data_IF_590915208861
#
_entry.id   IF_590915208861
#
_cell.length_a   1.000
_cell.length_b   1.000
_cell.length_c   1.000
_cell.angle_alpha   90.00
_cell.angle_beta   90.00
_cell.angle_gamma   90.00
#
_symmetry.space_group_name_H-M   'P 1'
#
loop_
_entity.id
_entity.type
_entity.pdbx_description
1 polymer ?
#
# COMPACT_ATOMS: atom_id res chain seq x y z
N UNK A 1 14.02 -0.88 -0.37
CA UNK A 1 14.13 -2.69 -1.32
C UNK A 1 13.63 -1.73 -2.94
N UNK A 2 13.77 -2.38 -3.94
CA UNK A 2 13.22 -1.90 -5.20
C UNK A 2 11.57 -2.13 -5.64
N UNK A 3 11.21 -1.53 -5.79
CA UNK A 3 9.26 -1.90 -5.87
C UNK A 3 8.85 -3.84 -6.31
N UNK A 4 9.72 -4.34 -7.68
CA UNK A 4 9.88 -5.39 -8.40
C UNK A 4 10.06 -6.49 -7.47
N UNK A 5 10.95 -6.32 -6.44
CA UNK A 5 11.51 -6.94 -5.29
C UNK A 5 10.36 -7.31 -4.29
N UNK A 6 10.13 -6.30 -4.20
CA UNK A 6 9.23 -5.97 -3.04
C UNK A 6 7.68 -6.68 -3.26
N UNK A 7 6.89 -6.40 -4.46
CA UNK A 7 6.17 -6.97 -4.67
C UNK A 7 5.87 -8.62 -5.13
N UNK A 8 7.14 -8.89 -5.68
CA UNK A 8 7.47 -10.64 -5.55
C UNK A 8 7.49 -11.27 -4.54
N UNK A 9 8.07 -10.50 -3.18
CA UNK A 9 7.89 -11.10 -2.06
C UNK A 9 6.48 -11.17 -1.38
N UNK A 10 5.67 -9.96 -1.48
CA UNK A 10 4.25 -9.98 -1.68
C UNK A 10 3.45 -11.22 -2.21
N UNK A 11 3.74 -11.28 -3.14
CA UNK A 11 3.20 -12.31 -4.23
C UNK A 11 3.29 -13.36 -3.61
N UNK A 12 4.19 -14.16 -3.41
CA UNK A 12 4.81 -15.09 -2.70
C UNK A 12 4.17 -15.76 -1.25
N UNK A 13 4.17 -14.44 -0.32
CA UNK A 13 3.70 -15.15 0.66
C UNK A 13 2.62 -15.06 0.68
N UNK A 14 1.52 -14.57 -0.04
CA UNK A 14 0.14 -14.63 -0.39
C UNK A 14 -0.49 -16.11 -1.16
N UNK A 15 0.58 -16.54 -1.90
CA UNK A 15 0.52 -17.76 -2.69
C UNK A 15 0.83 -18.83 -1.20
N UNK A 16 1.42 -18.55 -0.35
CA UNK A 16 2.18 -19.63 0.42
C UNK A 16 1.37 -19.36 1.94
N UNK A 17 0.08 -18.43 1.70
CA UNK A 17 -1.04 -18.41 2.69
C UNK A 17 0.09 -17.69 4.22
N UNK A 18 0.88 -16.96 4.21
CA UNK A 18 1.69 -16.58 5.12
C UNK A 18 1.60 -15.11 5.83
N UNK A 19 0.33 -15.26 5.97
CA UNK A 19 -0.12 -13.87 5.84
C UNK A 19 0.02 -12.89 7.48
N UNK A 20 0.40 -13.61 8.61
CA UNK A 20 0.94 -12.97 9.75
C UNK A 20 2.37 -12.02 9.29
N UNK A 21 3.26 -12.47 8.30
CA UNK A 21 4.65 -12.04 7.47
C UNK A 21 4.57 -11.23 6.97
N UNK A 22 3.32 -11.75 5.81
CA UNK A 22 2.99 -10.81 4.71
C UNK A 22 2.32 -9.35 5.35
N UNK A 23 1.98 -8.70 6.46
CA UNK A 23 1.17 -7.93 7.37
C UNK A 23 2.72 -7.10 8.06
N UNK A 24 3.17 -7.97 7.97
CA UNK A 24 4.02 -7.32 9.35
C UNK A 24 5.35 -6.45 8.06
N UNK A 25 5.42 -7.51 6.83
CA UNK A 25 6.13 -6.36 5.60
C UNK A 25 5.75 -5.36 5.53
N UNK A 26 4.65 -5.31 4.76
CA UNK A 26 3.89 -4.23 4.80
C UNK A 26 3.82 -3.04 5.58
N UNK A 27 3.49 -3.45 7.02
CA UNK A 27 3.56 -2.59 8.14
C UNK A 27 5.39 -1.62 8.13
N UNK A 28 6.06 -2.38 7.88
CA UNK A 28 7.59 -2.66 8.33
C UNK A 28 8.35 -1.28 7.41
N UNK A 29 7.28 -1.52 6.08
CA UNK A 29 8.28 -0.79 4.87
C UNK A 29 7.38 0.59 4.51
N UNK A 30 6.53 1.25 5.09
CA UNK A 30 5.58 2.39 5.39
C UNK A 30 6.92 3.38 5.52
N UNK A 31 7.43 3.63 6.50
CA UNK A 31 8.53 4.27 6.90
C UNK A 31 9.75 4.26 5.99
N UNK A 32 10.45 3.36 5.27
CA UNK A 32 11.18 3.10 3.93
C UNK A 32 10.34 3.56 2.41
N UNK A 33 9.09 2.74 2.70
CA UNK A 33 8.50 4.14 1.08
C UNK A 33 8.78 5.13 1.33
N UNK A 34 7.92 5.76 2.62
CA UNK A 34 7.97 7.31 2.57
C UNK A 34 9.05 8.10 2.24
N UNK A 35 10.22 7.32 2.48
CA UNK A 35 11.76 8.35 2.04
C UNK A 35 11.69 8.29 0.00
N UNK A 36 11.11 7.30 -0.66
CA UNK A 36 10.91 7.47 -2.19
C UNK A 36 10.47 8.82 -2.35
N UNK A 37 10.73 8.70 -3.81
CA UNK A 37 10.48 9.97 -4.68
C UNK A 37 8.69 9.41 -4.93
N UNK A 38 8.29 10.42 -5.30
CA UNK A 38 6.37 10.27 -5.73
C UNK A 38 6.33 9.23 -6.76
N UNK A 39 7.13 9.27 -7.87
CA UNK A 39 7.08 7.82 -8.87
C UNK A 39 7.01 6.83 -7.96
N UNK A 40 7.45 6.45 -7.21
CA UNK A 40 7.86 5.05 -6.80
C UNK A 40 6.81 4.86 -5.76
N UNK A 41 6.38 5.85 -4.75
CA UNK A 41 5.51 5.93 -3.83
C UNK A 41 3.89 5.29 -4.45
N UNK A 42 4.08 6.27 -5.84
CA UNK A 42 2.38 5.97 -6.32
C UNK A 42 2.50 4.43 -6.73
N UNK A 43 3.71 3.48 -6.70
CA UNK A 43 3.43 2.34 -7.27
C UNK A 43 3.13 1.40 -6.34
N UNK A 44 3.81 1.63 -4.97
CA UNK A 44 3.60 0.94 -3.69
C UNK A 44 1.88 1.46 -3.10
N UNK A 45 1.49 2.59 -3.53
CA UNK A 45 0.21 2.82 -3.22
C UNK A 45 -1.17 2.06 -3.97
N UNK A 46 -0.40 2.11 -5.45
CA UNK A 46 -1.38 1.38 -5.97
C UNK A 46 -1.40 -0.51 -5.53
N UNK A 47 -0.14 -0.81 -4.93
CA UNK A 47 -0.03 -2.32 -4.51
C UNK A 47 -1.01 -2.17 -3.20
N UNK A 48 -1.40 -1.22 -2.17
CA UNK A 48 -1.37 -1.47 -1.28
C UNK A 48 -3.35 -1.05 -1.10
N UNK A 49 -3.47 0.06 -1.95
CA UNK A 49 -4.57 0.44 -2.94
C UNK A 49 -5.59 -1.57 -2.70
N UNK A 50 -4.51 -2.45 -4.00
CA UNK A 50 -5.19 -3.57 -4.00
C UNK A 50 -5.43 -4.48 -3.46
N UNK A 51 -4.72 -4.49 -2.52
CA UNK A 51 -4.74 -5.34 -1.17
C UNK A 51 -5.62 -4.85 0.01
N UNK A 52 -6.04 -3.61 0.12
CA UNK A 52 -7.07 -3.18 1.10
C UNK A 52 -8.38 -3.95 0.26
N UNK A 53 -8.52 -5.38 1.28
CA UNK A 53 -9.94 -5.72 1.27
C UNK A 53 -10.52 -5.85 2.61
N UNK A 54 -10.08 -5.53 3.64
CA UNK A 54 -10.52 -5.87 5.33
C UNK A 54 -10.13 -4.53 5.98
N UNK A 55 -10.88 -4.13 7.16
CA UNK A 55 -10.38 -2.88 7.70
C UNK A 55 -8.84 -2.89 8.16
N UNK A 56 -8.03 -3.87 8.74
CA UNK A 56 -6.32 -3.43 8.83
C UNK A 56 -5.77 -3.34 7.71
N UNK A 57 -6.16 -3.89 6.65
CA UNK A 57 -5.48 -3.54 5.25
C UNK A 57 -5.72 -2.00 4.67
N UNK A 58 -6.99 -1.74 4.93
CA UNK A 58 -7.60 -0.51 4.97
C UNK A 58 -6.74 0.45 5.27
N UNK A 59 -7.02 0.58 6.86
CA UNK A 59 -6.12 1.46 7.82
C UNK A 59 -4.66 1.66 7.46
N UNK A 60 -3.84 -0.37 7.00
CA UNK A 60 -2.74 0.06 6.19
C UNK A 60 -2.28 1.36 5.14
N UNK A 61 -3.40 1.23 4.13
CA UNK A 61 -3.05 2.27 2.88
C UNK A 61 -3.18 3.30 3.37
N UNK A 62 -4.25 3.87 4.44
CA UNK A 62 -4.58 4.78 4.68
C UNK A 62 -3.44 5.60 5.72
N UNK A 63 -2.89 4.92 6.18
CA UNK A 63 -1.77 5.14 6.78
C UNK A 63 -0.53 5.82 5.86
N UNK A 64 -0.63 4.82 5.02
CA UNK A 64 0.32 5.31 3.79
C UNK A 64 0.51 6.60 2.74
N UNK A 65 -0.84 6.49 2.76
CA UNK A 65 -1.23 7.65 1.62
C UNK A 65 -1.33 8.82 2.32
N UNK A 66 -1.67 9.34 3.87
CA UNK A 66 -1.93 10.42 4.70
C UNK A 66 -0.33 10.80 5.13
N UNK A 67 0.34 9.96 5.25
CA UNK A 67 1.58 10.06 5.33
C UNK A 67 2.29 10.66 4.03
N UNK A 68 1.73 10.02 2.98
CA UNK A 68 2.60 10.44 1.74
C UNK A 68 1.60 12.12 1.10
N UNK A 69 0.57 12.40 1.50
CA UNK A 69 0.01 13.72 1.91
C UNK A 69 0.72 14.48 2.19
N UNK A 70 0.75 14.05 3.62
CA UNK A 70 1.56 15.35 4.49
C UNK A 70 3.18 15.96 4.16
N UNK A 71 3.71 15.10 3.15
CA UNK A 71 5.26 15.13 2.94
C UNK A 71 4.69 15.96 1.10
N UNK A 72 3.74 16.19 0.77
CA UNK A 72 3.46 16.78 -0.55
C UNK A 72 3.79 15.73 -1.42
N UNK A 73 3.99 14.68 -1.49
CA UNK A 73 4.23 13.82 -2.03
C UNK A 73 3.60 13.59 -3.13
N UNK A 74 2.30 13.43 -2.91
CA UNK A 74 0.92 12.97 -3.34
C UNK A 74 -0.25 14.08 -2.82
N UNK A 75 -1.01 14.16 -4.21
CA UNK A 75 -1.83 15.18 -3.51
C UNK A 75 -3.19 14.20 -2.93
N UNK A 76 -3.82 14.71 -1.93
CA UNK A 76 -5.47 14.45 -1.51
C UNK A 76 -6.10 13.92 -2.89
N UNK A 77 -6.56 14.71 -3.52
CA UNK A 77 -7.76 14.49 -5.11
C UNK A 77 -6.88 13.24 -5.80
N UNK A 78 -5.86 12.43 -5.06
CA UNK A 78 -5.64 11.15 -5.86
C UNK A 78 -6.23 10.52 -5.07
N UNK A 79 -6.97 10.07 -4.05
CA UNK A 79 -7.61 9.13 -3.30
C UNK A 79 -8.50 8.29 -4.44
N UNK A 80 -9.57 8.80 -4.68
CA UNK A 80 -10.37 8.19 -6.25
C UNK A 80 -9.65 7.90 -6.60
N UNK A 81 -8.29 7.52 -7.15
CA UNK A 81 -7.93 6.70 -7.79
C UNK A 81 -7.39 5.50 -7.48
N UNK A 82 -7.32 5.13 -5.91
CA UNK A 82 -7.06 4.08 -5.16
C UNK A 82 -8.32 3.60 -4.12
N UNK A 83 -9.04 4.82 -4.26
CA UNK A 83 -10.39 3.65 -3.62
C UNK A 83 -11.37 2.63 -4.62
N UNK A 84 -10.56 3.10 -6.47
CA UNK A 84 -11.47 2.25 -7.58
C UNK A 84 -10.74 0.97 -7.67
N UNK A 85 -9.04 0.68 -6.93
CA UNK A 85 -8.25 -0.47 -6.77
C UNK A 85 -8.97 -1.56 -5.68
N UNK A 86 -9.46 -0.98 -4.80
CA UNK A 86 -9.78 -1.37 -3.26
C UNK A 86 -10.84 -2.19 -2.93
N UNK A 87 -10.54 -3.39 -2.91
CA UNK A 87 -11.25 -4.70 -2.63
C UNK A 87 -12.28 -3.86 -1.40
N UNK A 88 -12.38 -3.42 -0.40
CA UNK A 88 -13.24 -2.85 0.36
C UNK A 88 -14.02 -1.69 0.13
N UNK A 89 -13.51 -0.93 -0.50
CA UNK A 89 -14.26 -0.08 -1.61
C UNK A 89 -15.91 -0.66 -2.34
N UNK A 90 -15.62 -1.89 -2.76
CA UNK A 90 -16.56 -2.18 -3.53
C UNK A 90 -18.00 -2.70 -2.82
N UNK A 91 -17.58 -2.55 -1.44
CA UNK A 91 -18.50 -2.70 -0.47
C UNK A 91 -19.45 -1.86 0.66
N UNK A 92 -18.66 -0.67 0.11
CA UNK A 92 -19.52 0.71 0.91
C UNK A 92 -20.10 1.54 -0.25
#
# INVERSE_FOLDING_TARGET
MKFEEFNQIIDKLSEQEEYEKFDEILDDQIDEIIKLDSKEIEKYLMLYASLAGEAESLARFDKLFNKAVSLGKIKQTALKKYEELSPAYRWL
#
